data_IF_614046769004
#
_entry.id   IF_614046769004
#
_cell.length_a   1.000
_cell.length_b   1.000
_cell.length_c   1.000
_cell.angle_alpha   90.00
_cell.angle_beta   90.00
_cell.angle_gamma   90.00
#
_symmetry.space_group_name_H-M   'P 1'
#
loop_
_entity.id
_entity.type
_entity.pdbx_description
1 polymer ?
#
# COMPACT_ATOMS: atom_id res chain seq x y z
N UNK A 1 22.62 -36.42 20.87
CA UNK A 1 21.17 -36.66 20.81
C UNK A 1 20.16 -35.75 21.64
N UNK A 2 20.39 -34.29 21.36
CA UNK A 2 19.61 -33.65 21.64
C UNK A 2 19.08 -32.88 20.86
N UNK A 3 17.77 -32.71 20.73
CA UNK A 3 16.44 -31.58 20.23
C UNK A 3 16.51 -31.51 19.52
N UNK A 4 16.15 -30.76 18.37
CA UNK A 4 15.37 -29.87 17.18
C UNK A 4 14.49 -28.93 18.29
N UNK A 5 14.81 -27.96 18.64
CA UNK A 5 13.94 -27.03 19.31
C UNK A 5 13.14 -26.38 18.06
N UNK A 6 11.75 -27.30 17.62
CA UNK A 6 10.97 -26.44 16.55
C UNK A 6 10.83 -25.09 17.50
N UNK A 7 10.69 -24.68 16.80
CA UNK A 7 9.83 -22.93 16.62
C UNK A 7 8.96 -22.87 16.71
N UNK A 8 8.02 -23.29 18.09
CA UNK A 8 6.50 -23.32 17.76
C UNK A 8 5.83 -21.75 18.31
N UNK A 9 6.41 -21.45 17.65
CA UNK A 9 5.94 -19.22 18.43
C UNK A 9 4.15 -19.49 17.74
N UNK A 10 3.75 -19.41 18.51
CA UNK A 10 1.93 -19.75 19.09
C UNK A 10 1.59 -18.48 17.58
N UNK A 11 0.44 -18.74 16.67
CA UNK A 11 0.05 -18.12 15.62
C UNK A 11 0.32 -16.43 15.92
N UNK A 12 1.52 -15.68 15.85
CA UNK A 12 1.74 -13.73 16.78
C UNK A 12 0.18 -13.84 16.67
N UNK A 13 -0.28 -13.21 17.09
CA UNK A 13 -1.23 -12.37 17.95
C UNK A 13 -1.68 -10.60 16.85
N UNK A 14 -2.39 -10.51 16.70
CA UNK A 14 -1.91 -8.78 15.88
C UNK A 14 -1.27 -8.07 16.73
N UNK A 15 -0.66 -7.54 16.02
CA UNK A 15 0.74 -6.58 16.44
C UNK A 15 -0.16 -5.97 17.55
N UNK A 16 1.02 -5.68 18.68
CA UNK A 16 0.56 -4.61 20.06
C UNK A 16 0.27 -3.11 19.13
N UNK A 17 -0.44 -2.81 20.15
CA UNK A 17 -1.01 -1.53 19.45
C UNK A 17 0.19 -0.35 20.28
N UNK A 18 1.38 -0.19 20.05
CA UNK A 18 2.31 0.46 21.10
C UNK A 18 3.33 1.22 20.08
N UNK A 19 4.28 1.90 20.74
CA UNK A 19 4.67 2.77 20.20
C UNK A 19 6.04 2.24 18.95
N UNK A 20 6.51 0.77 18.96
CA UNK A 20 7.46 -0.01 18.45
C UNK A 20 6.76 -0.45 16.86
N UNK A 21 5.62 -0.34 17.15
CA UNK A 21 4.45 -0.96 15.87
C UNK A 21 4.01 0.37 15.05
N UNK A 22 3.93 1.60 16.03
CA UNK A 22 3.66 2.98 15.08
C UNK A 22 4.59 3.38 14.55
N UNK A 23 6.08 2.89 14.89
CA UNK A 23 6.99 3.34 14.12
C UNK A 23 7.51 2.38 13.18
N UNK A 24 7.33 1.29 13.10
CA UNK A 24 7.45 0.24 12.21
C UNK A 24 6.40 0.44 10.88
N UNK A 25 5.32 1.41 11.21
CA UNK A 25 3.90 1.58 9.93
C UNK A 25 4.62 2.48 9.81
N UNK A 26 5.28 3.48 10.13
CA UNK A 26 5.76 4.90 9.66
C UNK A 26 6.84 4.83 9.03
N UNK A 27 7.69 3.81 9.29
CA UNK A 27 8.89 3.80 8.78
C UNK A 27 8.57 2.80 7.53
N UNK A 28 7.71 2.21 7.23
CA UNK A 28 7.75 1.07 6.41
C UNK A 28 6.50 1.76 4.96
N UNK A 29 5.79 2.86 5.63
CA UNK A 29 4.98 3.52 4.98
C UNK A 29 5.27 4.44 3.83
N UNK A 30 6.26 5.28 4.98
CA UNK A 30 6.91 5.96 4.24
C UNK A 30 7.93 5.59 2.80
N UNK A 31 8.96 4.88 3.31
CA UNK A 31 9.75 4.03 2.47
C UNK A 31 8.72 3.65 0.86
N UNK A 32 7.94 2.92 0.74
CA UNK A 32 6.76 2.25 0.52
C UNK A 32 6.35 3.45 -0.22
N UNK A 33 5.85 4.62 0.12
CA UNK A 33 5.20 5.94 -0.69
C UNK A 33 5.93 6.22 -1.21
N UNK A 34 7.17 6.31 -1.07
CA UNK A 34 8.21 7.16 -1.33
C UNK A 34 9.01 6.36 -3.17
N UNK A 35 8.52 4.81 -2.65
CA UNK A 35 8.96 3.99 -3.76
C UNK A 35 8.01 4.36 -4.97
N UNK A 36 6.62 4.04 -4.27
CA UNK A 36 5.53 4.28 -4.95
C UNK A 36 5.49 5.66 -6.42
N UNK A 37 5.77 6.91 -5.60
CA UNK A 37 6.29 8.10 -5.95
C UNK A 37 7.41 8.09 -7.38
N UNK A 38 8.48 7.57 -6.48
CA UNK A 38 9.29 7.85 -7.31
C UNK A 38 9.47 6.92 -9.09
N UNK A 39 8.32 5.84 -8.73
CA UNK A 39 7.90 5.17 -9.97
C UNK A 39 7.10 5.89 -10.95
N UNK A 40 6.13 6.57 -9.83
CA UNK A 40 5.14 7.43 -11.10
C UNK A 40 4.85 8.50 -11.18
N UNK A 41 6.02 9.06 -10.62
CA UNK A 41 6.26 10.37 -11.03
C UNK A 41 7.88 10.65 -11.86
N UNK A 42 8.75 9.75 -11.67
CA UNK A 42 9.87 10.05 -12.44
C UNK A 42 10.35 8.48 -13.09
N UNK A 43 9.92 7.51 -12.42
CA UNK A 43 10.16 6.22 -13.55
C UNK A 43 9.80 6.15 -14.52
N UNK A 44 8.27 6.11 -14.30
CA UNK A 44 6.91 5.72 -15.64
C UNK A 44 7.70 7.21 -17.02
N UNK A 45 7.40 8.28 -16.14
CA UNK A 45 7.35 8.71 -17.80
C UNK A 45 8.42 9.08 -18.61
N UNK A 46 10.40 9.15 -17.30
CA UNK A 46 11.41 8.86 -18.36
C UNK A 46 11.46 7.64 -19.14
N UNK A 47 10.30 6.33 -18.87
CA UNK A 47 10.18 5.75 -19.58
C UNK A 47 9.20 5.56 -20.61
N UNK A 48 9.09 6.99 -20.81
CA UNK A 48 7.50 6.89 -21.69
C UNK A 48 6.12 6.49 -21.68
N UNK A 49 5.72 5.90 -20.41
CA UNK A 49 4.52 5.62 -19.70
C UNK A 49 3.75 6.63 -18.78
N UNK A 50 3.01 6.60 -18.90
CA UNK A 50 2.02 7.82 -17.99
C UNK A 50 2.80 8.01 -16.44
N UNK A 51 2.22 9.84 -16.62
CA UNK A 51 2.78 10.16 -14.82
C UNK A 51 1.81 9.69 -14.06
N UNK A 52 1.41 9.21 -12.66
CA UNK A 52 0.98 9.09 -11.86
C UNK A 52 0.52 10.85 -11.20
N UNK A 53 -0.21 10.78 -10.83
CA UNK A 53 -0.58 12.16 -10.34
C UNK A 53 -1.80 11.98 -9.16
N UNK A 54 -1.07 11.54 -8.17
CA UNK A 54 -1.85 10.17 -6.29
C UNK A 54 -2.68 11.80 -6.09
N UNK A 55 -1.40 12.25 -5.87
CA UNK A 55 -3.27 13.96 -5.25
C UNK A 55 -4.46 14.11 -5.84
N UNK A 56 -4.17 13.92 -7.67
CA UNK A 56 -5.17 14.02 -8.47
C UNK A 56 -6.48 13.98 -8.11
N UNK A 57 -6.08 12.21 -7.86
CA UNK A 57 -7.75 11.10 -7.00
C UNK A 57 -7.75 11.63 -5.98
N UNK A 58 -7.20 12.02 -5.16
CA UNK A 58 -7.54 12.42 -3.96
C UNK A 58 -8.48 13.54 -3.89
N UNK A 59 -8.13 14.57 -4.63
CA UNK A 59 -9.00 15.84 -5.13
C UNK A 59 -9.77 15.60 -6.01
N UNK A 60 -10.19 14.75 -6.53
CA UNK A 60 -11.50 14.23 -7.13
C UNK A 60 -12.23 13.50 -6.37
N UNK A 61 -11.93 12.81 -5.59
CA UNK A 61 -12.88 12.45 -4.10
C UNK A 61 -13.28 13.21 -3.27
N UNK A 62 -12.44 14.25 -3.09
CA UNK A 62 -12.68 15.51 -1.85
C UNK A 62 -14.02 16.42 -2.51
N UNK A 63 -13.70 16.32 -3.80
CA UNK A 63 -14.67 17.41 -4.62
C UNK A 63 -15.70 16.51 -5.48
N UNK A 64 -16.10 15.36 -5.21
CA UNK A 64 -17.29 14.49 -5.42
C UNK A 64 -17.72 14.37 -3.67
N UNK A 65 -17.20 14.55 -2.61
CA UNK A 65 -17.82 14.81 -1.36
C UNK A 65 -18.41 15.99 -0.62
N UNK A 66 -17.95 17.38 -1.67
CA UNK A 66 -17.83 18.49 -1.24
C UNK A 66 -17.36 19.32 -0.02
N UNK A 67 -15.66 18.21 -0.27
CA UNK A 67 -15.10 18.46 0.95
C UNK A 67 -14.08 19.80 0.02
N UNK A 68 -13.52 20.30 0.89
CA UNK A 68 -11.90 21.09 0.43
C UNK A 68 -10.98 20.62 -0.75
N UNK A 69 -10.79 20.41 -1.57
CA UNK A 69 -9.54 19.96 -2.48
C UNK A 69 -8.78 20.42 -3.32
N UNK A 70 -8.33 21.20 -2.40
CA UNK A 70 -6.93 21.65 -2.23
C UNK A 70 -5.47 21.27 -2.83
N UNK A 71 -4.64 21.38 -3.51
CA UNK A 71 -3.21 20.33 -3.59
C UNK A 71 -2.60 20.01 -2.26
N UNK A 72 -2.73 20.60 -0.91
CA UNK A 72 -2.36 20.28 0.07
C UNK A 72 -3.41 19.10 0.80
N UNK A 73 -4.93 19.20 0.52
CA UNK A 73 -5.51 18.17 0.67
C UNK A 73 -5.16 16.97 0.49
N UNK A 74 -5.02 16.90 -1.23
CA UNK A 74 -4.73 15.95 -1.94
C UNK A 74 -3.67 15.32 -1.60
N UNK A 75 -2.07 15.92 -1.27
CA UNK A 75 -1.38 15.51 -0.41
C UNK A 75 -1.65 14.60 0.56
N UNK A 76 -1.98 15.70 1.57
CA UNK A 76 -2.15 15.06 2.96
C UNK A 76 -2.86 13.70 2.90
N UNK A 77 -3.76 13.66 1.87
CA UNK A 77 -4.67 12.00 1.51
C UNK A 77 -3.73 11.42 1.59
N UNK A 78 -3.00 11.67 -0.04
CA UNK A 78 -2.26 10.84 -0.31
C UNK A 78 -1.21 10.16 -0.09
N UNK A 79 -0.42 11.05 0.94
CA UNK A 79 0.77 10.82 1.71
C UNK A 79 0.92 10.50 2.96
N UNK A 80 0.28 11.31 3.48
CA UNK A 80 -0.42 10.85 5.23
C UNK A 80 -1.43 9.78 5.66
N UNK A 81 -2.59 10.07 5.03
CA UNK A 81 -3.96 9.28 5.50
C UNK A 81 -3.60 8.00 5.14
N UNK A 82 -3.32 7.62 3.59
CA UNK A 82 -3.54 6.51 3.00
C UNK A 82 -2.16 5.64 2.64
N UNK A 83 -0.97 6.45 2.27
CA UNK A 83 0.08 6.18 2.01
C UNK A 83 1.14 5.42 3.36
N UNK A 84 1.28 6.78 4.64
CA UNK A 84 1.78 6.44 5.39
C UNK A 84 0.75 5.49 6.62
N UNK A 85 -0.27 5.79 6.81
CA UNK A 85 -0.97 4.88 8.04
C UNK A 85 -1.92 4.15 7.34
N UNK A 86 -2.92 4.28 6.51
CA UNK A 86 -3.82 3.74 5.88
C UNK A 86 -3.24 2.01 5.58
N UNK A 87 -2.15 1.94 4.13
CA UNK A 87 -1.96 1.03 3.87
C UNK A 87 -1.33 0.40 5.03
N UNK A 88 -0.02 0.42 5.76
CA UNK A 88 0.30 0.04 6.82
C UNK A 88 -0.93 -0.72 7.86
N UNK A 89 -1.94 -0.11 8.18
CA UNK A 89 -2.74 -0.70 8.51
C UNK A 89 -3.04 -2.09 8.17
N UNK A 90 -3.68 -1.39 6.83
CA UNK A 90 -4.26 -2.58 5.81
C UNK A 90 -3.56 -3.97 5.87
N UNK A 91 -2.44 -4.36 6.20
CA UNK A 91 -1.17 -4.97 5.84
C UNK A 91 -1.23 -6.21 6.88
N UNK A 92 -1.11 -5.07 7.90
CA UNK A 92 -0.59 -5.70 9.14
C UNK A 92 -1.72 -6.25 9.91
N UNK A 93 -2.96 -5.56 10.11
CA UNK A 93 -4.32 -5.85 10.48
C UNK A 93 -6.03 -6.58 10.06
N UNK A 94 -5.41 -6.61 8.70
CA UNK A 94 -6.49 -7.18 8.01
C UNK A 94 -5.97 -8.24 7.01
N UNK A 95 -5.05 -8.03 6.14
CA UNK A 95 -4.36 -8.55 5.07
C UNK A 95 -3.27 -9.46 5.46
N UNK A 96 -2.53 -9.51 6.31
CA UNK A 96 -1.46 -10.44 6.34
C UNK A 96 -2.52 -12.09 7.53
N UNK A 97 -2.99 -10.92 8.45
CA UNK A 97 -4.03 -12.16 9.22
C UNK A 97 -5.03 -13.22 8.68
N UNK A 98 -5.47 -12.29 7.26
CA UNK A 98 -6.45 -13.21 6.66
C UNK A 98 -5.51 -13.94 6.14
N UNK A 99 -4.73 -13.70 5.47
CA UNK A 99 -3.17 -14.51 4.51
C UNK A 99 -2.96 -15.72 4.92
N UNK A 100 -2.85 -15.79 6.68
CA UNK A 100 -2.23 -16.54 7.36
C UNK A 100 -2.92 -17.81 7.75
N UNK A 101 -4.25 -17.00 7.82
CA UNK A 101 -5.29 -18.28 8.26
C UNK A 101 -5.74 -19.12 7.49
N UNK A 102 -6.04 -18.49 5.82
CA UNK A 102 -6.38 -18.81 4.60
C UNK A 102 -5.25 -19.94 4.05
N UNK A 103 -4.55 -18.99 3.65
CA UNK A 103 -3.34 -19.95 2.54
C UNK A 103 -2.18 -20.31 3.61
N UNK A 104 -1.99 -20.14 4.72
CA UNK A 104 -0.82 -20.47 5.59
C UNK A 104 0.62 -19.55 5.73
N UNK A 105 1.96 -20.32 6.44
CA UNK A 105 3.01 -19.39 5.98
C UNK A 105 3.19 -19.71 4.83
N UNK A 106 3.71 -18.51 4.33
CA UNK A 106 4.63 -18.36 2.84
C UNK A 106 5.68 -17.53 2.88
N UNK A 107 6.62 -17.56 1.50
CA UNK A 107 7.49 -16.39 1.65
C UNK A 107 6.93 -15.06 1.35
N UNK A 108 7.47 -14.20 2.40
CA UNK A 108 7.03 -12.83 2.60
C UNK A 108 6.47 -11.92 1.05
N UNK A 109 7.27 -11.85 0.07
CA UNK A 109 7.02 -11.78 -1.42
C UNK A 109 5.89 -11.59 -2.38
N UNK A 110 5.44 -13.45 -2.02
CA UNK A 110 3.58 -13.25 -2.78
C UNK A 110 2.65 -12.18 -2.39
N UNK A 111 2.18 -12.31 -0.95
CA UNK A 111 1.72 -11.75 -0.08
C UNK A 111 1.82 -10.11 -0.48
N UNK A 112 2.75 -9.66 -0.28
CA UNK A 112 3.46 -8.52 0.02
C UNK A 112 2.35 -7.80 -1.59
N UNK A 113 3.36 -8.69 -3.10
CA UNK A 113 2.52 -7.94 -3.92
C UNK A 113 1.06 -8.47 -4.53
N UNK A 114 0.34 -9.62 -3.72
CA UNK A 114 -0.71 -9.58 -3.85
C UNK A 114 -1.64 -8.41 -3.54
N UNK A 115 -0.94 -8.02 -1.91
CA UNK A 115 -1.63 -7.11 -0.91
C UNK A 115 -1.73 -5.67 -1.87
N UNK A 116 -0.25 -5.73 -3.04
CA UNK A 116 -0.21 -4.29 -3.38
C UNK A 116 -1.49 -3.95 -4.54
N UNK A 117 -1.63 -5.52 -4.98
CA UNK A 117 -2.25 -5.59 -6.43
C UNK A 117 -3.89 -5.28 -5.88
N UNK A 118 -4.24 -5.78 -4.58
CA UNK A 118 -5.29 -5.20 -3.34
C UNK A 118 -5.33 -3.60 -3.38
N UNK A 119 -4.32 -3.07 -3.41
CA UNK A 119 -4.17 -2.07 -3.13
C UNK A 119 -4.90 -1.09 -4.96
N UNK A 120 -4.41 -1.43 -5.72
CA UNK A 120 -4.26 -1.24 -6.95
C UNK A 120 -6.11 -1.19 -6.92
N UNK A 121 -6.46 -2.21 -6.50
CA UNK A 121 -8.09 -2.32 -7.08
C UNK A 121 -9.00 -1.57 -6.22
N UNK A 122 -8.29 -1.49 -5.11
CA UNK A 122 -9.48 -0.26 -3.75
C UNK A 122 -9.13 1.12 -4.66
N UNK A 123 -8.30 1.71 -4.75
CA UNK A 123 -7.56 2.83 -4.82
C UNK A 123 -7.59 3.28 -6.65
N UNK A 124 -7.65 2.60 -7.47
CA UNK A 124 -8.12 2.81 -8.95
C UNK A 124 -9.13 2.42 -9.39
N UNK A 125 -9.84 1.11 -8.86
CA UNK A 125 -11.18 0.82 -9.18
C UNK A 125 -12.33 1.12 -8.61
N UNK A 126 -12.33 1.36 -6.71
CA UNK A 126 -12.96 1.27 -5.61
C UNK A 126 -13.41 3.23 -5.90
N UNK A 127 -12.07 3.78 -5.56
CA UNK A 127 -12.17 5.11 -5.48
C UNK A 127 -12.53 5.97 -6.39
N UNK A 128 -12.03 5.75 -7.87
CA UNK A 128 -12.14 6.14 -8.67
C UNK A 128 -14.07 6.34 -9.22
N UNK A 129 -14.06 5.14 -9.05
CA UNK A 129 -16.21 4.97 -9.30
C UNK A 129 -16.45 5.79 -8.12
N UNK A 130 -16.06 5.83 -6.66
CA UNK A 130 -16.59 6.43 -5.83
C UNK A 130 -16.22 8.28 -5.94
N UNK A 131 -15.69 8.53 -6.50
CA UNK A 131 -15.05 10.08 -7.22
C UNK A 131 -15.62 10.34 -8.74
N UNK A 132 -16.48 9.55 -9.07
CA UNK A 132 -17.43 10.11 -10.32
C UNK A 132 -16.61 10.02 -11.89
N UNK A 133 -15.45 9.33 -11.30
CA UNK A 133 -14.38 9.33 -12.48
C UNK A 133 -14.49 7.69 -13.07
N UNK A 134 -14.49 7.15 -14.39
CA UNK A 134 -14.65 6.18 -15.18
C UNK A 134 -13.59 5.13 -14.18
N UNK A 135 -14.42 3.95 -13.75
CA UNK A 135 -13.75 2.67 -13.53
C UNK A 135 -12.87 2.23 -14.10
N UNK A 136 -11.07 2.11 -13.19
CA UNK A 136 -9.64 2.02 -13.15
C UNK A 136 -9.54 3.13 -14.46
N UNK A 137 -10.03 4.25 -14.29
CA UNK A 137 -9.53 5.59 -15.46
C UNK A 137 -9.98 5.20 -16.55
N UNK A 138 -11.17 4.08 -16.97
CA UNK A 138 -10.99 3.93 -18.66
C UNK A 138 -9.66 2.83 -19.15
N UNK A 139 -9.43 1.97 -17.70
CA UNK A 139 -7.98 1.18 -18.07
C UNK A 139 -7.18 1.86 -19.51
N UNK A 140 -6.85 3.00 -18.42
CA UNK A 140 -5.62 3.67 -19.64
C UNK A 140 -4.32 3.70 -19.34
N UNK A 141 -3.18 4.30 -19.61
CA UNK A 141 -1.83 3.91 -19.55
C UNK A 141 -2.03 4.13 -17.51
N UNK A 142 -2.51 4.84 -17.36
CA UNK A 142 -1.81 5.69 -15.84
C UNK A 142 -2.73 3.98 -15.03
N UNK A 143 -3.70 3.61 -15.29
CA UNK A 143 -4.38 2.39 -14.86
C UNK A 143 -3.15 1.08 -14.52
N UNK A 144 -2.41 0.95 -15.09
CA UNK A 144 -1.41 -0.02 -15.76
C UNK A 144 0.20 0.51 -14.64
N UNK A 145 0.56 1.71 -14.98
CA UNK A 145 1.27 2.65 -14.23
C UNK A 145 1.18 2.50 -12.58
N UNK A 146 -0.20 2.81 -12.44
CA UNK A 146 -0.67 2.32 -10.97
C UNK A 146 -0.54 0.90 -10.48
N UNK A 147 -0.55 0.13 -11.17
CA UNK A 147 -0.53 -1.45 -10.24
C UNK A 147 0.68 -1.71 -10.06
N UNK A 148 1.37 -1.58 -11.18
CA UNK A 148 3.07 -1.66 -10.84
C UNK A 148 3.13 -0.84 -9.77
N UNK A 149 3.07 0.77 -9.72
CA UNK A 149 3.13 1.36 -8.54
C UNK A 149 2.52 0.25 -7.40
N UNK A 150 1.38 0.34 -6.93
CA UNK A 150 1.13 -0.36 -5.90
C UNK A 150 1.29 -1.58 -5.51
N UNK A 151 1.78 -2.34 -6.17
CA UNK A 151 2.54 -3.83 -6.25
C UNK A 151 3.82 -3.28 -5.66
N UNK A 152 4.88 -2.83 -6.03
CA UNK A 152 5.75 -2.02 -5.40
C UNK A 152 6.19 -1.69 -4.32
N UNK A 153 4.80 -0.43 -4.03
CA UNK A 153 4.68 -0.53 -2.40
C UNK A 153 4.88 -1.47 -1.50
N UNK A 154 3.17 -2.19 -2.16
CA UNK A 154 3.76 -3.31 -1.41
C UNK A 154 4.45 -4.20 -0.81
N UNK A 155 5.43 -4.22 -1.84
CA UNK A 155 6.72 -5.61 -1.63
C UNK A 155 8.05 -4.44 -1.08
N UNK A 156 7.93 -3.12 -0.87
CA UNK A 156 8.82 -2.15 -0.13
C UNK A 156 8.06 -1.99 1.43
N UNK A 157 6.91 -1.89 1.45
CA UNK A 157 6.49 -2.06 3.17
C UNK A 157 6.91 -3.31 2.97
N UNK A 158 6.63 -4.36 2.77
CA UNK A 158 6.91 -5.86 3.62
C UNK A 158 8.31 -5.66 3.53
N UNK A 159 9.10 -6.08 2.50
CA UNK A 159 10.65 -5.64 2.76
C UNK A 159 11.15 -4.34 3.94
N UNK A 160 10.43 -3.28 3.85
CA UNK A 160 11.26 -2.77 5.40
C UNK A 160 10.68 -3.64 6.06
N UNK A 161 9.56 -3.63 6.60
CA UNK A 161 8.98 -4.50 7.52
C UNK A 161 9.90 -5.72 7.96
N UNK A 162 10.36 -6.43 7.21
CA UNK A 162 11.06 -7.94 7.39
C UNK A 162 12.28 -7.24 7.89
N UNK A 163 13.17 -6.17 7.34
CA UNK A 163 14.19 -5.63 7.38
C UNK A 163 14.86 -5.94 8.77
N UNK A 164 13.44 -4.85 9.40
CA UNK A 164 13.85 -4.38 10.57
C UNK A 164 13.66 -5.07 11.93
N UNK A 165 12.78 -6.26 11.53
CA UNK A 165 12.21 -7.41 12.63
C UNK A 165 13.53 -8.82 12.54
N UNK A 166 14.76 -8.59 11.70
CA UNK A 166 15.66 -9.10 11.56
C UNK A 166 16.83 -8.84 12.19
#
# INVERSE_FOLDING_TARGET
MTQNATDNRPARALPPINADTLGLMFISGFFATVAFDFWGQLVSPALGFATLSPHGLAKSLFTALGLPSGDFAGYFMHFYLVGLNGYPIGWLFIFAPIWRRVIGQTHWFLPAAIYGIGLWVFAIGAITAVAGLPFFLGFTGITWVALVGHTLYGIVLVAVLQSIQR
#
